data_IF_121900751754
#
_entry.id   IF_121900751754
#
_cell.length_a   1.000
_cell.length_b   1.000
_cell.length_c   1.000
_cell.angle_alpha   90.00
_cell.angle_beta   90.00
_cell.angle_gamma   90.00
#
_symmetry.space_group_name_H-M   'P 1'
#
loop_
_entity.id
_entity.type
_entity.pdbx_description
1 polymer ?
#
# COMPACT_ATOMS: atom_id res chain seq x y z
N UNK A 1 -20.24 0.76 -9.68
CA UNK A 1 -19.32 0.51 -10.61
C UNK A 1 -18.09 1.23 -10.02
N UNK A 2 -17.25 0.52 -9.30
CA UNK A 2 -15.98 1.51 -8.53
C UNK A 2 -14.87 1.93 -9.63
N UNK A 3 -14.47 2.80 -9.56
CA UNK A 3 -13.02 3.03 -10.16
C UNK A 3 -12.32 2.12 -10.99
N UNK A 4 -12.00 1.04 -10.22
CA UNK A 4 -10.88 -0.29 -10.97
C UNK A 4 -11.85 -1.18 -11.72
N UNK A 5 -13.26 -1.61 -11.13
CA UNK A 5 -14.23 -2.00 -12.25
C UNK A 5 -14.17 -1.08 -13.31
N UNK A 6 -14.18 0.40 -13.65
CA UNK A 6 -14.41 1.03 -14.88
C UNK A 6 -13.15 0.88 -15.63
N UNK A 7 -11.94 1.02 -15.18
CA UNK A 7 -10.86 0.83 -15.81
C UNK A 7 -10.77 -0.45 -16.66
N UNK A 8 -11.02 -1.76 -15.53
CA UNK A 8 -10.74 -2.70 -16.39
C UNK A 8 -11.51 -3.17 -17.05
N UNK A 9 -12.80 -2.78 -17.63
CA UNK A 9 -13.70 -2.49 -18.96
C UNK A 9 -13.48 -2.04 -19.75
N UNK A 10 -12.51 -1.05 -19.89
CA UNK A 10 -11.99 -0.25 -21.00
C UNK A 10 -11.03 -0.66 -21.16
N UNK A 11 -9.70 -1.47 -20.72
CA UNK A 11 -8.67 -1.70 -20.99
C UNK A 11 -8.66 -3.11 -21.09
N UNK A 12 -7.67 -3.27 -22.17
CA UNK A 12 -7.82 -4.87 -21.97
C UNK A 12 -6.31 -5.41 -21.28
N UNK A 13 -6.24 -6.67 -20.53
CA UNK A 13 -4.47 -7.12 -19.80
C UNK A 13 -3.60 -6.75 -21.38
N UNK A 14 -3.87 -7.79 -22.27
CA UNK A 14 -2.88 -7.44 -23.57
C UNK A 14 -2.63 -6.30 -23.79
N UNK A 15 -2.97 -5.08 -23.42
CA UNK A 15 -3.26 -3.80 -24.82
C UNK A 15 -1.95 -3.08 -23.68
N UNK A 16 -2.28 -3.51 -22.42
CA UNK A 16 -1.62 -3.00 -21.24
C UNK A 16 -0.39 -3.30 -21.42
N UNK A 17 -0.13 -4.61 -21.49
CA UNK A 17 1.23 -5.37 -21.32
C UNK A 17 2.38 -5.29 -22.43
N UNK A 18 1.48 -5.39 -23.93
CA UNK A 18 2.03 -4.39 -24.65
C UNK A 18 2.96 -3.67 -25.30
N UNK A 19 2.70 -2.86 -24.26
CA UNK A 19 3.79 -1.90 -24.06
C UNK A 19 4.99 -1.50 -23.59
N UNK A 20 5.03 -2.45 -22.70
CA UNK A 20 6.38 -3.14 -21.86
C UNK A 20 6.77 -4.03 -22.62
N UNK A 21 6.46 -5.26 -23.11
CA UNK A 21 6.39 -6.77 -23.21
C UNK A 21 6.36 -6.71 -24.86
N UNK A 22 7.02 -7.72 -25.81
CA UNK A 22 6.88 -7.87 -27.30
C UNK A 22 5.84 -8.81 -26.83
N UNK A 23 4.83 -9.20 -27.26
CA UNK A 23 3.97 -10.04 -26.88
C UNK A 23 3.69 -11.33 -28.21
N UNK A 24 3.55 -12.41 -28.41
CA UNK A 24 3.75 -13.20 -29.45
C UNK A 24 2.35 -14.05 -28.84
N UNK A 25 0.95 -14.32 -30.05
CA UNK A 25 0.61 -15.40 -29.83
C UNK A 25 0.50 -16.69 -29.72
N UNK A 26 -0.33 -17.37 -28.72
CA UNK A 26 0.23 -18.71 -28.25
C UNK A 26 -1.06 -19.41 -27.64
N UNK A 27 -2.04 -19.82 -28.82
CA UNK A 27 -2.81 -20.59 -28.75
C UNK A 27 -4.16 -19.48 -28.59
N UNK A 28 -4.91 -19.61 -27.31
CA UNK A 28 -5.90 -18.77 -26.57
C UNK A 28 -4.94 -17.69 -25.79
N UNK A 29 -3.81 -17.75 -25.75
CA UNK A 29 -2.71 -16.82 -24.58
C UNK A 29 -2.05 -16.02 -25.43
N UNK A 30 -1.32 -15.12 -24.55
CA UNK A 30 0.08 -14.32 -25.26
C UNK A 30 0.68 -15.24 -24.62
N UNK A 31 2.71 -14.85 -25.05
CA UNK A 31 3.75 -15.02 -24.42
C UNK A 31 4.81 -13.70 -24.87
N UNK A 32 5.79 -14.21 -23.87
CA UNK A 32 6.79 -12.61 -24.32
C UNK A 32 7.90 -13.04 -23.41
N UNK A 33 9.17 -12.52 -23.57
CA UNK A 33 10.09 -12.59 -22.84
C UNK A 33 9.68 -11.94 -21.46
N UNK A 34 10.73 -12.37 -19.88
CA UNK A 34 9.89 -11.34 -19.08
C UNK A 34 10.74 -10.16 -18.60
N UNK A 35 9.75 -8.96 -18.35
CA UNK A 35 10.35 -7.56 -18.18
C UNK A 35 11.00 -7.78 -16.82
N UNK A 36 11.17 -9.05 -16.14
CA UNK A 36 11.89 -8.63 -14.96
C UNK A 36 13.03 -9.70 -14.31
N UNK A 37 13.62 -9.98 -15.78
CA UNK A 37 14.99 -10.67 -15.77
C UNK A 37 15.24 -10.64 -17.60
N UNK A 38 16.59 -10.70 -17.29
CA UNK A 38 17.54 -11.06 -18.61
C UNK A 38 17.45 -12.56 -19.16
N UNK A 39 16.50 -13.11 -19.88
CA UNK A 39 16.19 -14.19 -20.62
C UNK A 39 16.24 -14.18 -21.82
N UNK A 40 16.40 -15.42 -22.50
CA UNK A 40 16.21 -15.88 -24.28
C UNK A 40 15.33 -16.64 -24.29
N UNK A 41 14.14 -17.28 -23.69
CA UNK A 41 13.06 -18.15 -23.58
C UNK A 41 12.03 -17.28 -23.09
N UNK A 42 10.93 -17.49 -24.22
CA UNK A 42 9.64 -16.46 -23.64
C UNK A 42 8.75 -17.49 -21.84
N UNK A 43 9.14 -16.48 -21.13
CA UNK A 43 8.17 -17.49 -19.58
C UNK A 43 7.31 -16.66 -19.70
N UNK A 44 6.90 -15.19 -19.90
CA UNK A 44 6.29 -14.64 -19.60
C UNK A 44 4.32 -14.45 -20.12
N UNK A 45 3.41 -14.98 -19.70
CA UNK A 45 2.62 -15.56 -20.21
C UNK A 45 1.43 -14.81 -20.10
N UNK A 46 0.29 -14.04 -20.63
CA UNK A 46 -0.74 -13.43 -20.73
C UNK A 46 -2.41 -14.17 -21.01
N UNK A 47 -3.50 -13.94 -20.14
CA UNK A 47 -4.51 -14.40 -20.47
C UNK A 47 -5.80 -13.77 -20.61
N UNK A 48 -5.58 -13.36 -22.15
CA UNK A 48 -7.10 -12.32 -22.09
C UNK A 48 -8.16 -12.67 -21.66
N UNK A 49 -8.95 -13.86 -21.33
CA UNK A 49 -10.25 -14.88 -20.95
C UNK A 49 -9.88 -14.24 -19.68
N UNK A 50 -8.79 -14.77 -18.75
CA UNK A 50 -8.88 -14.30 -17.43
C UNK A 50 -8.28 -13.24 -16.95
N UNK A 51 -8.25 -11.98 -17.66
CA UNK A 51 -7.47 -10.60 -17.13
C UNK A 51 -6.12 -11.23 -16.51
N UNK A 52 -5.57 -11.94 -16.49
CA UNK A 52 -3.95 -12.01 -16.02
C UNK A 52 -2.87 -12.66 -16.73
N UNK A 53 -1.77 -12.08 -16.10
CA UNK A 53 -0.44 -12.40 -16.42
C UNK A 53 0.00 -13.21 -14.85
N UNK A 54 1.44 -14.07 -15.50
CA UNK A 54 2.41 -15.11 -14.89
C UNK A 54 3.30 -14.84 -15.50
N UNK A 55 4.46 -14.41 -15.22
CA UNK A 55 5.89 -14.80 -15.04
C UNK A 55 6.90 -16.25 -14.40
N UNK A 56 6.71 -16.72 -15.27
CA UNK A 56 7.56 -18.21 -15.00
C UNK A 56 9.04 -18.71 -14.14
N UNK A 57 9.53 -17.68 -15.19
CA UNK A 57 10.77 -16.98 -14.32
C UNK A 57 11.47 -16.94 -12.97
N UNK A 58 9.80 -15.51 -12.90
CA UNK A 58 10.30 -14.90 -11.73
C UNK A 58 9.41 -15.34 -10.22
N UNK A 59 8.32 -16.32 -10.65
CA UNK A 59 7.01 -16.70 -10.20
C UNK A 59 5.90 -15.80 -9.69
N UNK A 60 6.20 -14.30 -10.21
CA UNK A 60 5.31 -13.38 -10.53
C UNK A 60 4.12 -13.21 -11.18
N UNK A 61 3.25 -12.96 -10.47
CA UNK A 61 2.04 -13.12 -11.36
C UNK A 61 0.40 -11.80 -11.10
N UNK A 62 -0.49 -11.92 -11.63
CA UNK A 62 -1.64 -11.57 -11.53
C UNK A 62 -2.45 -10.84 -11.91
N UNK A 63 -3.05 -9.47 -12.07
CA UNK A 63 -3.78 -8.47 -12.70
C UNK A 63 -2.77 -7.26 -13.74
N UNK A 64 -3.61 -6.35 -14.13
CA UNK A 64 -3.03 -5.53 -15.15
C UNK A 64 -2.33 -4.35 -14.28
N UNK A 65 -3.14 -4.41 -12.96
CA UNK A 65 -2.40 -3.49 -11.81
C UNK A 65 -1.14 -3.75 -11.53
N UNK A 66 -1.36 -4.81 -10.83
CA UNK A 66 -0.20 -5.89 -10.28
C UNK A 66 1.14 -5.81 -11.56
N UNK A 67 1.02 -5.42 -12.51
CA UNK A 67 1.78 -6.05 -13.33
C UNK A 67 2.76 -4.31 -13.59
N UNK A 68 1.52 -3.17 -13.95
CA UNK A 68 1.95 -2.01 -13.49
C UNK A 68 2.85 -1.39 -12.16
N UNK A 69 2.49 -1.96 -11.42
CA UNK A 69 3.03 -1.53 -10.01
C UNK A 69 4.61 -2.43 -9.77
N UNK A 70 4.36 -3.51 -10.82
CA UNK A 70 5.85 -4.51 -10.43
C UNK A 70 7.28 -3.47 -11.76
N UNK A 71 6.57 -3.45 -12.95
CA UNK A 71 7.11 -2.72 -13.91
C UNK A 71 7.88 -1.41 -13.40
N UNK A 72 6.77 -0.68 -13.09
CA UNK A 72 7.28 1.02 -12.99
C UNK A 72 7.74 0.99 -11.09
N UNK A 73 7.08 0.19 -10.80
CA UNK A 73 8.15 0.22 -9.11
C UNK A 73 7.01 1.10 -8.35
N UNK A 74 6.12 1.47 -8.89
CA UNK A 74 4.85 2.09 -8.03
C UNK A 74 3.80 1.65 -6.78
N UNK A 75 3.31 2.14 -6.29
CA UNK A 75 1.91 1.94 -5.37
C UNK A 75 0.70 1.60 -6.03
N UNK A 76 -0.30 0.96 -5.76
CA UNK A 76 -1.68 0.99 -5.89
C UNK A 76 -2.23 1.99 -6.35
N UNK A 77 -2.42 2.89 -5.85
CA UNK A 77 -2.76 4.44 -6.11
C UNK A 77 -2.17 4.85 -7.55
N UNK A 78 -0.90 4.94 -7.77
CA UNK A 78 -0.35 5.81 -8.51
C UNK A 78 -0.41 4.54 -10.04
N UNK A 79 -0.60 3.56 -10.05
CA UNK A 79 -0.80 2.33 -10.95
C UNK A 79 -2.20 3.19 -11.37
N UNK A 80 -2.99 2.92 -10.63
CA UNK A 80 -4.90 3.12 -11.33
C UNK A 80 -4.91 4.80 -11.50
N UNK A 81 -4.23 5.85 -10.98
CA UNK A 81 -4.06 7.15 -11.62
C UNK A 81 -3.18 7.12 -13.10
N UNK A 82 -2.48 6.00 -13.13
CA UNK A 82 -1.88 5.88 -14.73
C UNK A 82 -2.70 5.13 -15.86
N UNK A 83 -3.57 4.29 -15.60
CA UNK A 83 -4.24 3.07 -16.07
C UNK A 83 -5.76 3.62 -16.10
N UNK A 84 -6.40 4.44 -15.66
CA UNK A 84 -7.24 5.14 -15.36
C UNK A 84 -7.11 6.43 -16.28
N UNK A 85 -6.05 7.71 -16.82
CA UNK A 85 -5.71 8.34 -17.82
C UNK A 85 -5.36 7.57 -18.98
N UNK A 86 -5.07 6.37 -19.23
CA UNK A 86 -5.11 5.82 -20.27
C UNK A 86 -6.23 5.32 -20.49
N UNK A 87 -7.44 4.95 -19.84
CA UNK A 87 -8.65 4.63 -19.54
C UNK A 87 -9.46 5.57 -20.46
N UNK A 88 -9.43 6.90 -20.50
CA UNK A 88 -9.97 8.09 -20.28
C UNK A 88 -11.26 8.11 -19.25
N UNK A 89 -10.68 7.33 -17.78
CA UNK A 89 -11.54 7.57 -16.51
C UNK A 89 -11.34 8.65 -15.70
N UNK A 90 -12.28 9.37 -15.14
CA UNK A 90 -11.91 10.39 -14.19
C UNK A 90 -11.88 10.20 -13.22
N UNK A 91 -10.67 9.73 -12.15
CA UNK A 91 -10.87 9.73 -10.77
C UNK A 91 -11.67 10.17 -10.07
N UNK A 92 -11.64 11.68 -10.48
CA UNK A 92 -12.56 12.71 -9.61
C UNK A 92 -13.80 12.19 -9.12
N UNK A 93 -14.88 11.15 -9.48
CA UNK A 93 -16.14 10.95 -10.14
C UNK A 93 -16.44 10.09 -8.92
N UNK A 94 -15.26 9.08 -8.88
CA UNK A 94 -15.32 7.98 -7.55
C UNK A 94 -14.42 8.38 -6.26
N UNK A 95 -13.83 9.64 -5.92
CA UNK A 95 -13.14 10.24 -4.73
C UNK A 95 -14.64 10.65 -3.88
N UNK A 96 -15.92 10.55 -4.36
CA UNK A 96 -16.64 11.81 -3.49
C UNK A 96 -17.55 10.68 -2.72
N UNK A 97 -17.72 9.72 -2.23
CA UNK A 97 -18.16 8.90 -1.03
C UNK A 97 -17.91 8.21 -0.25
N UNK A 98 -16.97 7.50 -0.46
CA UNK A 98 -16.44 5.98 0.56
C UNK A 98 -15.19 6.90 1.02
N UNK A 99 -14.06 7.48 0.03
CA UNK A 99 -12.66 7.91 0.37
C UNK A 99 -13.31 9.15 1.71
N UNK A 100 -13.71 9.95 1.36
CA UNK A 100 -14.06 11.76 2.38
C UNK A 100 -14.38 10.34 3.76
N UNK A 101 -15.22 9.72 4.00
CA UNK A 101 -15.32 8.69 5.46
C UNK A 101 -14.52 8.43 5.63
N UNK A 102 -13.92 7.26 5.58
CA UNK A 102 -13.05 6.74 5.66
C UNK A 102 -11.64 7.89 6.19
N UNK A 103 -11.07 8.42 5.22
CA UNK A 103 -10.11 9.58 5.50
C UNK A 103 -10.64 10.46 6.72
N UNK A 104 -11.68 10.84 6.80
CA UNK A 104 -11.99 11.56 7.66
C UNK A 104 -12.17 10.75 9.25
N UNK A 105 -12.58 9.77 9.01
CA UNK A 105 -12.65 8.78 10.44
C UNK A 105 -10.86 7.91 10.62
N UNK A 106 -10.31 8.12 9.29
CA UNK A 106 -8.88 8.02 9.61
C UNK A 106 -7.98 9.05 10.44
N UNK A 107 -8.72 10.06 10.10
CA UNK A 107 -7.38 11.50 10.48
C UNK A 107 -7.82 11.01 12.08
N UNK A 108 -9.38 11.25 12.31
CA UNK A 108 -10.15 11.37 13.98
C UNK A 108 -9.39 10.26 14.70
N UNK A 109 -8.97 9.13 14.16
CA UNK A 109 -8.06 8.23 14.42
C UNK A 109 -6.72 8.46 15.14
N UNK A 110 -6.29 9.03 14.04
CA UNK A 110 -4.83 10.14 14.50
C UNK A 110 -4.55 10.67 15.27
N UNK A 111 -5.21 11.83 15.21
CA UNK A 111 -5.75 12.90 16.37
C UNK A 111 -5.91 11.81 17.80
N UNK A 112 -7.18 11.45 17.57
CA UNK A 112 -7.09 10.69 19.25
C UNK A 112 -6.16 9.93 19.54
N UNK A 113 -5.07 9.00 18.78
CA UNK A 113 -3.99 8.38 18.90
C UNK A 113 -2.50 9.04 19.59
N UNK A 114 -2.40 10.52 19.09
CA UNK A 114 -1.47 11.49 18.92
C UNK A 114 -1.97 11.87 20.61
N UNK A 115 -3.59 12.40 20.50
CA UNK A 115 -3.61 12.88 22.31
C UNK A 115 -3.17 11.52 23.30
N UNK A 116 -4.00 10.84 23.25
CA UNK A 116 -3.63 9.21 23.75
C UNK A 116 -1.53 9.28 24.32
N UNK A 117 -1.20 9.23 22.99
CA UNK A 117 0.47 9.43 23.08
C UNK A 117 0.97 10.57 24.11
N UNK A 118 0.59 11.43 23.95
CA UNK A 118 0.71 13.06 24.78
C UNK A 118 0.80 12.83 26.49
N UNK A 119 -0.84 11.96 26.32
CA UNK A 119 -1.12 11.51 27.57
C UNK A 119 -0.14 11.08 28.33
N UNK A 120 -0.17 9.76 27.67
CA UNK A 120 1.01 9.23 28.39
C UNK A 120 2.48 9.18 28.50
N UNK A 121 3.01 10.41 28.10
CA UNK A 121 4.16 11.09 28.17
C UNK A 121 3.71 11.64 29.10
N UNK A 122 3.04 12.76 29.28
CA UNK A 122 2.79 13.77 30.47
C UNK A 122 2.73 12.46 32.10
N UNK A 123 2.05 11.47 31.84
CA UNK A 123 2.17 10.49 32.68
C UNK A 123 3.55 10.21 33.00
N UNK A 124 4.26 9.53 32.26
CA UNK A 124 5.21 9.24 32.24
C UNK A 124 7.00 10.76 32.74
N UNK A 125 6.18 11.55 32.56
CA UNK A 125 7.62 12.64 33.16
C UNK A 125 6.80 12.64 34.44
N UNK A 126 5.46 12.61 35.14
CA UNK A 126 5.20 12.75 36.50
C UNK A 126 5.68 11.96 37.27
N UNK A 127 5.89 10.29 37.21
CA UNK A 127 5.85 9.21 37.60
C UNK A 127 7.30 9.13 38.06
N UNK A 128 7.84 8.88 39.30
CA UNK A 128 9.01 9.02 39.78
C UNK A 128 9.47 7.40 39.72
N UNK A 129 8.65 6.41 39.59
CA UNK A 129 8.55 4.90 39.36
C UNK A 129 9.01 4.95 38.18
N UNK A 130 8.50 5.25 37.33
CA UNK A 130 8.75 4.73 35.55
C UNK A 130 10.27 6.00 35.35
N UNK A 131 9.98 6.66 35.78
CA UNK A 131 11.28 7.22 35.22
C UNK A 131 12.67 6.17 35.89
N UNK A 132 12.61 6.25 36.75
CA UNK A 132 13.58 5.22 37.65
C UNK A 132 13.74 3.81 36.95
N UNK A 133 12.69 3.54 36.53
CA UNK A 133 12.77 1.94 35.36
C UNK A 133 13.68 2.20 34.59
N UNK A 134 13.22 3.28 33.44
CA UNK A 134 13.71 3.60 32.14
C UNK A 134 14.79 3.81 32.06
N UNK A 135 15.56 4.86 33.00
CA UNK A 135 16.50 5.63 32.77
C UNK A 135 17.95 5.07 33.92
N UNK A 136 17.03 4.41 35.27
CA UNK A 136 17.86 3.40 36.04
C UNK A 136 18.30 2.04 35.12
N UNK A 137 16.79 1.48 35.66
CA UNK A 137 16.95 0.16 35.28
C UNK A 137 17.14 -0.38 33.56
N UNK A 138 16.39 0.48 33.23
CA UNK A 138 16.79 -0.01 31.34
C UNK A 138 18.37 0.42 30.82
N UNK A 139 18.42 1.73 31.93
CA UNK A 139 19.64 2.34 31.35
C UNK A 139 19.53 3.10 29.44
N UNK A 140 18.62 3.62 29.12
CA UNK A 140 17.76 4.33 28.45
C UNK A 140 18.34 5.79 28.93
N UNK A 141 18.68 6.86 27.82
CA UNK A 141 18.58 7.94 27.63
C UNK A 141 17.21 8.85 27.89
N UNK A 142 17.82 10.30 28.58
CA UNK A 142 16.30 10.99 28.07
C UNK A 142 15.79 11.32 26.68
N UNK A 143 16.84 11.20 26.07
CA UNK A 143 16.78 11.36 24.54
C UNK A 143 16.18 10.32 23.80
N UNK A 144 16.41 9.14 23.96
CA UNK A 144 15.82 8.03 23.70
C UNK A 144 14.35 7.85 24.02
N UNK A 145 14.25 8.22 25.32
CA UNK A 145 12.64 8.24 25.62
C UNK A 145 11.91 9.50 25.29
N UNK A 146 12.43 10.32 24.89
CA UNK A 146 11.40 11.63 23.99
C UNK A 146 11.15 11.11 22.45
N UNK A 147 12.56 10.78 21.57
CA UNK A 147 12.85 9.83 20.08
C UNK A 147 11.60 8.68 20.06
N UNK A 148 11.51 7.69 21.05
CA UNK A 148 10.51 6.94 21.00
C UNK A 148 9.34 7.02 21.74
N UNK A 149 9.28 8.04 22.10
CA UNK A 149 7.50 8.70 22.73
C UNK A 149 7.25 7.98 24.03
N UNK A 150 8.19 7.34 24.55
CA UNK A 150 7.85 6.55 25.94
C UNK A 150 6.93 7.00 26.72
N UNK A 151 6.16 6.72 27.23
CA UNK A 151 4.77 6.52 27.95
C UNK A 151 4.21 5.66 29.31
N UNK A 152 3.92 6.50 30.28
CA UNK A 152 3.48 5.94 31.29
C UNK A 152 1.85 5.62 31.45
N UNK A 153 1.43 4.53 31.45
CA UNK A 153 -0.05 4.13 31.91
C UNK A 153 -0.42 4.16 33.20
N UNK A 154 -0.82 5.14 33.75
CA UNK A 154 -1.34 5.16 35.29
C UNK A 154 -2.19 4.21 35.62
N UNK A 155 -2.15 3.38 36.86
CA UNK A 155 -2.73 2.56 37.33
C UNK A 155 -4.46 3.02 37.68
N UNK A 156 -4.77 3.75 37.16
CA UNK A 156 -6.22 3.69 37.17
C UNK A 156 -7.12 3.93 36.18
N UNK A 157 -8.05 2.74 36.02
CA UNK A 157 -8.72 2.24 34.51
C UNK A 157 -9.05 3.23 33.61
N UNK A 158 -9.31 4.86 34.27
CA UNK A 158 -10.47 5.49 33.82
C UNK A 158 -9.54 6.97 33.74
N UNK A 159 -8.22 6.98 33.28
CA UNK A 159 -7.49 8.06 33.70
C UNK A 159 -7.19 8.73 32.25
N UNK A 160 -7.75 7.90 31.21
CA UNK A 160 -7.83 8.73 29.42
C UNK A 160 -9.80 8.06 28.87
N UNK A 161 -10.48 7.78 29.63
CA UNK A 161 -11.74 8.17 29.66
C UNK A 161 -12.56 9.64 29.52
#
# INVERSE_FOLDING_TARGET
MDAVEEVKSRLSIEDVIAEYVQLKRAGRNFKGLSPFGNEKTPSFMVSPEKQIWHDFSSGKGGNMFSFVMEVEGVDFKTALEMLARKAGVDLSQYQTGRNAGLSKQKERCYEVVEMAARFYQVQFSKSQQALEYILQKRSYTKDTALLFRIGYSPNNGDALV
#
